data_IF_861902548315
#
_entry.id   IF_861902548315
#
_cell.length_a   1.000
_cell.length_b   1.000
_cell.length_c   1.000
_cell.angle_alpha   90.00
_cell.angle_beta   90.00
_cell.angle_gamma   90.00
#
_symmetry.space_group_name_H-M   'P 1'
#
loop_
_entity.id
_entity.type
_entity.pdbx_description
1 polymer ?
#
# COMPACT_ATOMS: atom_id res chain seq x y z
N UNK A 1 8.06 -16.48 27.93
CA UNK A 1 7.98 -15.11 28.72
C UNK A 1 7.57 -14.28 28.11
N UNK A 2 8.99 -13.88 27.13
CA UNK A 2 9.14 -13.12 25.88
C UNK A 2 8.15 -13.09 24.43
N UNK A 3 7.12 -14.27 24.30
CA UNK A 3 6.43 -13.87 23.27
C UNK A 3 4.91 -13.29 23.58
N UNK A 4 4.68 -13.05 24.95
CA UNK A 4 3.25 -12.24 25.24
C UNK A 4 3.64 -10.74 24.82
N UNK A 5 4.36 -10.33 24.90
CA UNK A 5 4.59 -8.76 24.97
C UNK A 5 4.43 -8.40 23.25
N UNK A 6 5.00 -8.97 22.34
CA UNK A 6 4.91 -8.51 21.03
C UNK A 6 3.17 -8.80 20.52
N UNK A 7 2.43 -9.70 21.07
CA UNK A 7 1.13 -9.85 21.09
C UNK A 7 0.56 -9.09 21.42
N UNK A 8 0.76 -8.26 22.81
CA UNK A 8 0.33 -7.29 23.67
C UNK A 8 0.60 -5.75 22.53
N UNK A 9 1.48 -5.60 21.86
CA UNK A 9 1.99 -4.24 21.07
C UNK A 9 0.48 -4.35 19.61
N UNK A 10 0.57 -4.80 19.20
CA UNK A 10 -0.38 -5.41 18.17
C UNK A 10 -1.58 -5.42 18.37
N UNK A 11 -1.85 -6.01 19.78
CA UNK A 11 -3.05 -6.03 20.49
C UNK A 11 -3.60 -4.58 21.34
N UNK A 12 -2.48 -4.51 21.78
CA UNK A 12 -2.74 -2.54 22.27
C UNK A 12 -3.03 -1.63 21.19
N UNK A 13 -2.38 -1.66 19.96
CA UNK A 13 -2.55 -0.59 18.83
C UNK A 13 -4.47 -1.45 18.63
N UNK A 14 -5.03 -2.47 18.40
CA UNK A 14 -6.00 -3.14 18.03
C UNK A 14 -7.36 -3.55 19.27
N UNK A 15 -6.42 -3.45 21.05
CA UNK A 15 -7.38 -3.32 22.02
C UNK A 15 -7.75 -1.83 22.77
N UNK A 16 -6.95 -0.75 22.24
CA UNK A 16 -7.23 0.76 22.22
C UNK A 16 -8.69 0.48 21.69
N UNK A 17 -9.21 -0.03 20.69
CA UNK A 17 -10.20 0.18 20.20
C UNK A 17 -11.62 0.04 20.75
N UNK A 18 -11.78 -1.18 21.80
CA UNK A 18 -12.56 -0.91 22.56
C UNK A 18 -12.91 0.03 23.94
N UNK A 19 -11.49 0.66 24.28
CA UNK A 19 -11.73 1.45 25.60
C UNK A 19 -11.92 2.42 25.00
N UNK A 20 -11.64 3.25 23.73
CA UNK A 20 -11.70 3.85 23.12
C UNK A 20 -13.73 4.26 22.36
N UNK A 21 -13.99 3.55 22.43
CA UNK A 21 -15.83 3.16 22.42
C UNK A 21 -16.35 3.80 23.17
N UNK A 22 -16.26 3.78 24.69
CA UNK A 22 -16.78 4.11 25.74
C UNK A 22 -16.92 5.85 25.80
N UNK A 23 -16.17 6.73 25.19
CA UNK A 23 -16.63 8.49 25.95
C UNK A 23 -16.62 9.05 23.90
N UNK A 24 -16.42 8.70 23.05
CA UNK A 24 -16.15 9.30 21.89
C UNK A 24 -17.46 9.52 21.08
N UNK A 25 -18.67 10.16 21.30
CA UNK A 25 -20.09 10.63 20.38
C UNK A 25 -19.13 10.79 18.90
N UNK A 26 -20.00 10.98 17.75
CA UNK A 26 -19.20 11.11 16.42
C UNK A 26 -19.02 12.42 16.41
N UNK A 27 -16.97 12.57 16.73
CA UNK A 27 -16.66 13.24 16.32
C UNK A 27 -16.90 14.25 15.09
N UNK A 28 -17.06 15.04 15.27
CA UNK A 28 -16.92 16.10 13.61
C UNK A 28 -16.21 15.94 12.87
N UNK A 29 -15.98 15.28 11.72
CA UNK A 29 -14.88 15.46 11.03
C UNK A 29 -14.27 16.79 10.58
N UNK A 30 -12.85 17.22 11.49
CA UNK A 30 -12.17 18.66 11.75
C UNK A 30 -11.54 18.41 10.03
N UNK A 31 -11.09 19.72 9.43
CA UNK A 31 -10.26 19.94 8.61
C UNK A 31 -8.88 19.68 9.14
N UNK A 32 -8.04 18.44 8.50
CA UNK A 32 -6.50 17.98 8.82
C UNK A 32 -6.00 19.80 8.58
N UNK A 33 -4.99 20.03 9.66
CA UNK A 33 -4.21 20.89 9.44
C UNK A 33 -2.89 21.04 8.35
N UNK A 34 -2.79 21.81 7.77
CA UNK A 34 -1.38 21.55 6.85
C UNK A 34 -0.22 21.52 7.82
N UNK A 35 0.43 19.89 7.09
CA UNK A 35 1.68 19.26 8.09
C UNK A 35 1.18 18.71 8.94
N UNK A 36 -0.12 17.50 8.83
CA UNK A 36 -0.07 16.71 10.23
C UNK A 36 1.17 15.66 9.84
N UNK A 37 1.83 14.92 11.09
CA UNK A 37 2.67 13.65 10.74
C UNK A 37 2.25 12.88 10.21
N UNK A 38 2.52 12.08 9.14
CA UNK A 38 2.15 11.42 8.86
C UNK A 38 2.31 9.87 9.92
N UNK A 39 1.27 8.75 9.76
CA UNK A 39 1.79 7.94 10.67
C UNK A 39 2.71 7.62 10.74
N UNK A 40 3.56 6.93 9.73
CA UNK A 40 4.95 6.50 9.92
C UNK A 40 6.23 7.28 10.28
N UNK A 41 6.09 8.34 10.01
CA UNK A 41 6.85 9.80 11.16
C UNK A 41 6.35 9.45 12.46
N UNK A 42 5.17 9.60 12.69
CA UNK A 42 5.19 9.33 14.00
C UNK A 42 5.71 8.02 14.42
N UNK A 43 5.27 7.02 13.82
CA UNK A 43 6.21 5.15 14.49
C UNK A 43 7.62 5.80 14.93
N UNK A 44 7.97 5.89 13.92
CA UNK A 44 9.82 5.85 13.22
C UNK A 44 10.03 7.11 14.36
N UNK A 45 9.63 8.06 15.04
CA UNK A 45 9.70 9.10 16.35
C UNK A 45 9.78 8.33 17.82
N UNK A 46 8.77 7.26 17.70
CA UNK A 46 8.84 6.41 19.12
C UNK A 46 9.94 6.06 19.41
N UNK A 47 10.67 5.76 20.42
CA UNK A 47 11.80 5.06 20.80
C UNK A 47 11.84 3.76 21.11
N UNK A 48 10.02 3.29 21.57
CA UNK A 48 10.42 1.54 21.79
C UNK A 48 10.31 1.18 20.43
N UNK A 49 9.80 1.58 19.44
CA UNK A 49 9.39 1.41 17.80
C UNK A 49 11.20 1.00 17.18
N UNK A 50 11.83 2.08 17.53
CA UNK A 50 13.33 2.15 17.11
C UNK A 50 14.00 1.07 17.85
N UNK A 51 13.85 0.78 18.54
CA UNK A 51 14.41 -0.38 20.21
C UNK A 51 14.05 -1.86 19.33
N UNK A 52 13.09 -1.29 18.86
CA UNK A 52 12.68 -3.02 18.25
C UNK A 52 12.58 -3.12 16.94
N UNK A 53 12.86 -1.84 16.20
CA UNK A 53 13.69 -2.27 14.52
C UNK A 53 14.87 -2.72 14.71
N UNK A 54 15.58 -1.99 15.83
CA UNK A 54 17.13 -2.03 15.51
C UNK A 54 17.40 -3.39 16.31
N UNK A 55 16.26 -4.03 17.36
CA UNK A 55 16.82 -5.60 17.82
C UNK A 55 16.82 -6.65 16.66
N UNK A 56 15.15 -6.63 15.97
CA UNK A 56 15.11 -7.21 14.88
C UNK A 56 16.03 -7.09 13.77
N UNK A 57 16.69 -6.06 13.07
CA UNK A 57 17.81 -5.44 12.54
C UNK A 57 19.24 -6.40 12.55
N UNK A 58 19.66 -6.34 14.01
CA UNK A 58 20.64 -7.22 14.02
C UNK A 58 20.75 -8.84 14.13
N UNK A 59 19.32 -9.06 13.75
CA UNK A 59 19.26 -10.76 13.91
C UNK A 59 19.22 -10.97 12.39
N UNK A 60 18.74 -10.24 11.62
CA UNK A 60 18.72 -10.62 9.91
C UNK A 60 19.72 -10.35 9.42
N UNK A 61 20.11 -11.45 8.57
CA UNK A 61 21.21 -11.13 7.46
C UNK A 61 20.64 -10.45 6.41
N UNK A 62 21.32 -9.69 5.77
CA UNK A 62 21.12 -9.07 4.36
C UNK A 62 20.27 -9.79 3.07
N UNK A 63 20.32 -10.86 3.48
CA UNK A 63 19.17 -11.80 2.34
C UNK A 63 18.03 -11.69 3.18
N UNK A 64 17.51 -11.77 4.12
CA UNK A 64 16.50 -11.90 4.82
C UNK A 64 16.07 -10.15 5.18
N UNK A 65 16.67 -9.13 5.00
CA UNK A 65 16.58 -7.86 5.31
C UNK A 65 15.88 -7.58 3.89
N UNK A 66 16.50 -8.03 2.82
CA UNK A 66 16.11 -8.30 1.19
C UNK A 66 14.39 -8.90 1.26
N UNK A 67 14.48 -10.02 1.83
CA UNK A 67 12.87 -10.58 1.96
C UNK A 67 11.77 -9.43 2.73
N UNK A 68 12.28 -9.04 3.63
CA UNK A 68 10.96 -7.99 4.34
C UNK A 68 10.48 -6.93 3.48
N UNK A 69 11.68 -6.56 2.10
CA UNK A 69 10.68 -5.93 1.31
C UNK A 69 9.93 -6.20 0.65
N UNK A 70 9.53 -7.45 0.12
CA UNK A 70 8.96 -8.30 -0.60
C UNK A 70 7.70 -8.21 -0.09
N UNK A 71 6.02 -8.10 -0.71
CA UNK A 71 4.70 -8.29 -0.52
C UNK A 71 4.05 -9.36 -1.55
N UNK A 72 4.25 -10.95 -0.50
CA UNK A 72 3.62 -11.78 -1.65
C UNK A 72 2.44 -12.31 -1.95
N UNK A 73 1.91 -12.55 -2.65
CA UNK A 73 0.08 -13.11 -2.84
C UNK A 73 -0.15 -14.55 -2.43
N UNK A 74 -1.30 -14.54 -1.52
CA UNK A 74 -1.21 -15.71 -1.10
C UNK A 74 -3.01 -15.81 -1.33
N UNK A 75 -3.23 -16.98 -2.09
CA UNK A 75 -5.05 -17.19 -2.34
C UNK A 75 -5.58 -17.61 -1.09
N UNK A 76 -7.09 -17.23 -0.31
CA UNK A 76 -7.11 -17.88 0.75
C UNK A 76 -7.53 -19.42 0.66
N UNK A 77 -6.92 -20.50 0.56
CA UNK A 77 -7.45 -21.31 -0.44
C UNK A 77 -6.49 -22.36 0.63
N UNK A 78 -7.43 -23.74 1.54
CA UNK A 78 -6.73 -24.82 2.33
C UNK A 78 -5.98 -25.84 1.42
N UNK A 79 -5.55 -25.71 0.29
CA UNK A 79 -5.20 -27.00 -0.06
C UNK A 79 -3.38 -27.42 0.28
N UNK A 80 -3.00 -28.18 0.02
CA UNK A 80 -1.73 -28.74 0.25
C UNK A 80 -0.58 -27.38 -0.24
N UNK A 81 -0.77 -26.98 -1.72
CA UNK A 81 0.29 -26.49 -2.41
C UNK A 81 -0.11 -25.34 -1.93
N UNK A 82 -0.90 -24.25 -1.82
CA UNK A 82 -1.26 -23.33 -1.17
C UNK A 82 -0.57 -22.86 0.34
N UNK A 83 -0.94 -24.26 1.02
CA UNK A 83 0.04 -24.19 2.67
C UNK A 83 1.44 -24.05 2.25
N UNK A 84 1.91 -25.14 1.26
CA UNK A 84 3.45 -25.18 1.33
C UNK A 84 4.57 -24.18 0.40
N UNK A 85 3.48 -23.46 0.07
CA UNK A 85 3.96 -22.22 -0.88
C UNK A 85 3.93 -20.97 0.15
N UNK A 86 2.85 -21.03 1.21
CA UNK A 86 2.81 -19.90 1.95
C UNK A 86 4.07 -20.26 3.34
N UNK A 87 4.34 -21.02 3.62
CA UNK A 87 5.20 -22.04 4.44
C UNK A 87 6.71 -21.21 3.72
N UNK A 88 6.57 -21.73 2.39
CA UNK A 88 7.94 -21.41 1.36
C UNK A 88 8.12 -19.89 1.44
N UNK A 89 7.47 -19.10 0.96
CA UNK A 89 7.55 -17.78 1.11
C UNK A 89 7.83 -16.83 2.51
N UNK A 90 7.33 -17.61 3.80
CA UNK A 90 7.48 -17.47 4.98
C UNK A 90 8.90 -17.52 5.16
N UNK A 91 9.16 -18.90 5.79
CA UNK A 91 10.23 -19.37 5.88
C UNK A 91 11.71 -19.10 5.33
N UNK A 92 11.52 -19.34 4.07
CA UNK A 92 12.59 -19.56 3.37
C UNK A 92 13.39 -17.73 2.46
N UNK A 93 12.03 -16.98 2.28
CA UNK A 93 12.33 -15.77 1.40
C UNK A 93 12.50 -14.89 2.63
N UNK A 94 11.48 -15.33 3.59
CA UNK A 94 11.03 -14.12 5.38
C UNK A 94 10.54 -13.10 3.98
N UNK A 95 9.74 -13.13 3.47
CA UNK A 95 8.73 -11.76 3.48
C UNK A 95 8.36 -11.21 4.21
N UNK A 96 8.46 -9.37 3.99
CA UNK A 96 8.05 -8.20 5.06
C UNK A 96 6.12 -8.85 5.06
N UNK A 97 5.75 -8.84 3.55
CA UNK A 97 4.05 -9.39 3.96
C UNK A 97 3.26 -10.12 3.28
N UNK A 98 2.19 -10.29 3.58
CA UNK A 98 1.11 -10.78 2.22
C UNK A 98 -0.17 -10.37 1.94
N UNK A 99 -0.09 -10.41 0.54
CA UNK A 99 -1.82 -9.83 0.21
C UNK A 99 -2.47 -10.83 -0.07
N UNK A 100 -3.27 -10.97 0.21
CA UNK A 100 -4.45 -12.16 0.52
C UNK A 100 -5.44 -11.56 -0.90
N UNK A 101 -5.60 -12.58 -1.89
CA UNK A 101 -6.33 -12.77 -3.23
C UNK A 101 -7.85 -12.69 -2.74
N UNK A 102 -8.73 -12.92 -3.34
CA UNK A 102 -10.31 -13.39 -3.25
C UNK A 102 -10.30 -14.28 -2.83
N UNK A 103 -11.50 -14.94 -1.70
CA UNK A 103 -11.55 -16.19 -1.11
C UNK A 103 -12.56 -15.79 -0.27
N UNK A 104 -12.77 -16.80 0.78
CA UNK A 104 -13.59 -16.94 1.89
C UNK A 104 -12.77 -16.61 3.10
N UNK A 105 -13.51 -15.58 4.05
CA UNK A 105 -12.57 -14.32 4.96
C UNK A 105 -12.78 -15.78 6.05
N UNK A 106 -12.58 -17.40 6.57
CA UNK A 106 -12.57 -17.97 7.49
C UNK A 106 -11.01 -18.44 7.23
N UNK A 107 -10.86 -18.23 5.98
CA UNK A 107 -9.69 -19.61 5.27
C UNK A 107 -9.04 -18.55 5.58
N UNK A 108 -9.20 -17.25 4.71
CA UNK A 108 -7.92 -15.67 5.18
C UNK A 108 -7.46 -15.40 6.33
N UNK A 109 -8.27 -15.71 7.45
CA UNK A 109 -8.13 -15.40 8.97
C UNK A 109 -6.92 -17.05 9.14
N UNK A 110 -7.63 -18.07 8.70
CA UNK A 110 -7.04 -19.15 9.63
C UNK A 110 -5.34 -19.72 8.49
N UNK A 111 -5.10 -18.72 7.37
CA UNK A 111 -3.66 -18.63 7.12
C UNK A 111 -2.64 -17.76 7.51
N UNK A 112 -3.65 -16.18 7.87
CA UNK A 112 -3.32 -15.52 8.84
C UNK A 112 -2.44 -15.99 10.03
N UNK A 113 -3.29 -16.83 10.78
CA UNK A 113 -2.61 -17.27 12.24
C UNK A 113 -1.65 -18.46 12.00
N UNK A 114 -1.84 -19.28 10.37
CA UNK A 114 -0.35 -20.10 10.34
C UNK A 114 0.87 -19.38 10.27
N UNK A 115 1.00 -18.17 8.56
CA UNK A 115 1.76 -17.33 8.76
C UNK A 115 2.06 -16.76 9.56
N UNK A 116 1.64 -16.33 10.66
CA UNK A 116 1.82 -15.51 11.46
C UNK A 116 2.96 -16.11 13.00
N UNK A 117 2.61 -17.57 12.64
CA UNK A 117 3.51 -18.55 13.99
C UNK A 117 4.39 -19.05 13.44
N UNK A 118 4.39 -19.18 11.91
CA UNK A 118 5.87 -18.95 11.06
C UNK A 118 6.59 -18.42 11.08
N UNK A 119 6.53 -17.16 11.18
CA UNK A 119 6.91 -15.81 10.60
C UNK A 119 8.20 -15.58 11.70
N UNK A 120 9.34 -15.03 11.87
CA UNK A 120 10.45 -14.61 12.25
C UNK A 120 9.96 -12.83 12.78
N UNK A 121 9.81 -12.68 12.10
CA UNK A 121 9.13 -11.15 12.05
C UNK A 121 8.06 -11.41 11.28
N UNK A 122 6.70 -10.23 12.60
CA UNK A 122 5.49 -10.12 12.08
C UNK A 122 5.29 -9.57 10.55
N UNK A 123 4.17 -10.60 10.19
CA UNK A 123 4.18 -10.15 8.81
C UNK A 123 3.33 -8.77 8.79
N UNK A 124 3.21 -8.27 7.60
CA UNK A 124 2.57 -6.73 7.46
C UNK A 124 1.18 -7.96 6.62
N UNK A 125 0.16 -7.89 6.59
CA UNK A 125 -0.64 -8.33 6.08
C UNK A 125 -1.34 -7.82 5.01
N UNK A 126 -1.70 -7.64 4.05
CA UNK A 126 -2.14 -6.32 3.05
C UNK A 126 -3.71 -6.71 2.59
N UNK A 127 -4.33 -5.75 1.94
CA UNK A 127 -5.36 -6.23 1.32
C UNK A 127 -5.98 -5.18 0.20
N UNK A 128 -6.74 -5.57 -0.63
CA UNK A 128 -7.27 -4.87 -1.67
C UNK A 128 -8.94 -4.41 -1.34
N UNK A 129 -9.16 -3.57 -0.65
CA UNK A 129 -10.46 -3.42 0.19
C UNK A 129 -11.09 -1.87 -0.35
N UNK A 130 -10.79 -1.67 -1.35
CA UNK A 130 -11.23 -0.07 -2.03
C UNK A 130 -12.59 0.22 -1.20
N UNK A 131 -13.94 -0.68 -1.22
CA UNK A 131 -14.91 -0.71 -1.10
C UNK A 131 -15.39 -1.52 0.35
N UNK A 132 -14.44 -1.76 1.11
CA UNK A 132 -14.60 -2.74 1.87
C UNK A 132 -13.91 -3.82 1.60
N UNK A 133 -13.97 -4.91 2.78
CA UNK A 133 -13.45 -6.25 2.32
C UNK A 133 -14.21 -7.06 1.71
N UNK A 134 -15.51 -7.32 1.10
CA UNK A 134 -16.60 -7.49 0.70
C UNK A 134 -15.76 -7.62 -1.10
N UNK A 135 -15.34 -6.44 -1.28
CA UNK A 135 -14.38 -6.72 -2.82
C UNK A 135 -13.38 -8.08 -3.06
N UNK A 136 -12.63 -8.64 -2.01
CA UNK A 136 -11.79 -9.71 -2.06
C UNK A 136 -13.03 -11.03 -1.54
N UNK A 137 -13.56 -10.46 -0.13
CA UNK A 137 -13.53 -11.77 1.08
C UNK A 137 -14.74 -12.00 1.52
N UNK A 138 -15.56 -13.39 0.89
CA UNK A 138 -16.96 -13.65 0.73
C UNK A 138 -17.52 -14.14 2.03
N UNK A 139 -18.22 -13.46 2.86
CA UNK A 139 -18.55 -13.16 4.36
C UNK A 139 -18.76 -11.88 5.04
N UNK A 140 -18.35 -11.46 4.77
CA UNK A 140 -17.75 -9.84 4.70
C UNK A 140 -18.73 -9.10 4.24
N UNK A 141 -19.55 -7.59 5.31
CA UNK A 141 -20.32 -6.75 4.61
C UNK A 141 -19.87 -6.13 3.36
N UNK A 142 -21.10 -6.03 2.61
CA UNK A 142 -20.68 -5.40 1.44
C UNK A 142 -21.02 -4.00 1.17
N UNK A 143 -20.04 -2.93 0.46
CA UNK A 143 -20.54 -1.63 0.41
C UNK A 143 -20.23 -1.26 -0.87
N UNK A 144 -21.25 0.03 -0.78
CA UNK A 144 -21.45 0.92 -2.29
C UNK A 144 -19.91 1.00 -3.36
N UNK A 145 -20.09 0.99 -4.42
CA UNK A 145 -18.34 1.35 -4.99
C UNK A 145 -18.16 2.90 -4.93
N UNK A 146 -17.21 3.31 -4.91
CA UNK A 146 -16.84 4.58 -5.05
C UNK A 146 -17.09 5.59 -4.98
N UNK A 147 -17.40 5.53 -6.74
CA UNK A 147 -18.78 6.55 -7.51
C UNK A 147 -19.51 6.72 -6.46
N UNK A 148 -20.28 5.66 -5.89
CA UNK A 148 -21.73 6.27 -5.14
C UNK A 148 -21.00 6.61 -4.27
N UNK A 149 -20.43 6.47 -3.33
CA UNK A 149 -20.14 7.00 -1.98
C UNK A 149 -19.24 8.67 -2.37
N UNK A 150 -18.73 8.39 -3.66
CA UNK A 150 -18.33 10.07 -4.26
C UNK A 150 -19.50 11.14 -4.42
N UNK A 151 -20.82 10.77 -4.48
CA UNK A 151 -22.03 11.65 -4.41
C UNK A 151 -22.49 12.07 -2.97
N UNK A 152 -21.49 11.26 -1.82
CA UNK A 152 -21.80 12.15 -0.72
C UNK A 152 -21.84 12.94 -0.10
N UNK A 153 -21.94 14.44 0.65
CA UNK A 153 -22.02 15.74 0.31
C UNK A 153 -21.06 15.20 1.97
N UNK A 154 -21.67 14.73 2.87
CA UNK A 154 -21.09 15.19 4.47
C UNK A 154 -20.06 13.99 4.43
N UNK A 155 -18.91 14.55 3.75
CA UNK A 155 -16.93 13.59 4.08
C UNK A 155 -16.84 12.76 5.72
N UNK A 156 -17.75 13.41 6.62
CA UNK A 156 -17.84 12.59 8.08
C UNK A 156 -18.35 11.31 7.55
N UNK A 157 -19.21 10.61 7.20
CA UNK A 157 -20.04 9.95 6.45
C UNK A 157 -19.10 8.97 5.93
N UNK A 158 -18.25 9.32 5.11
CA UNK A 158 -16.87 8.77 4.45
C UNK A 158 -15.81 8.59 5.58
N UNK A 159 -15.43 9.29 6.22
CA UNK A 159 -14.61 9.42 7.59
C UNK A 159 -15.09 7.41 8.65
N UNK A 160 -16.37 8.14 8.66
CA UNK A 160 -16.89 6.91 9.45
C UNK A 160 -16.65 5.46 8.77
N UNK A 161 -17.02 5.79 7.61
CA UNK A 161 -17.02 4.36 6.56
C UNK A 161 -15.35 4.14 6.61
N UNK A 162 -14.77 4.76 6.59
CA UNK A 162 -13.33 4.46 6.41
C UNK A 162 -13.06 3.94 8.14
N UNK A 163 -13.54 4.22 9.35
CA UNK A 163 -13.75 3.85 10.73
C UNK A 163 -13.98 2.41 10.69
N UNK A 164 -14.89 2.26 10.00
CA UNK A 164 -15.68 0.60 9.95
C UNK A 164 -15.27 -0.59 8.65
N UNK A 165 -14.61 0.02 7.98
CA UNK A 165 -13.44 -0.75 7.02
C UNK A 165 -12.39 -1.01 7.88
N UNK A 166 -11.79 -0.03 8.85
CA UNK A 166 -10.77 -0.64 9.72
C UNK A 166 -10.90 -1.86 10.57
N UNK A 167 -11.89 -1.31 11.39
CA UNK A 167 -12.69 -2.24 12.39
C UNK A 167 -12.62 -3.69 11.77
N UNK A 168 -13.53 -4.07 10.22
CA UNK A 168 -13.01 -4.99 10.03
C UNK A 168 -11.77 -5.64 9.26
N UNK A 169 -10.68 -4.94 8.92
CA UNK A 169 -9.43 -5.26 9.18
C UNK A 169 -8.79 -5.33 9.61
N UNK A 170 -8.64 -5.15 10.91
CA UNK A 170 -8.48 -5.15 12.28
C UNK A 170 -9.03 -6.74 12.83
N UNK A 171 -10.36 -6.69 13.18
CA UNK A 171 -10.82 -8.57 13.04
C UNK A 171 -10.32 -9.51 12.08
N UNK A 172 -10.07 -8.91 10.55
CA UNK A 172 -9.23 -10.13 10.25
C UNK A 172 -7.45 -10.31 10.22
N UNK A 173 -7.06 -9.59 11.36
CA UNK A 173 -5.61 -9.67 11.12
C UNK A 173 -5.09 -8.30 9.69
N UNK A 174 -5.54 -7.56 9.11
CA UNK A 174 -4.90 -6.77 8.32
C UNK A 174 -4.93 -5.49 8.61
N UNK A 175 -3.54 -5.00 8.60
CA UNK A 175 -2.17 -4.04 9.02
C UNK A 175 -2.56 -3.26 7.56
N UNK A 176 -2.66 -3.04 6.38
CA UNK A 176 -2.60 -2.31 5.43
C UNK A 176 -3.65 -2.32 4.36
N UNK A 177 -4.96 -1.37 4.04
CA UNK A 177 -5.61 -1.70 2.98
C UNK A 177 -5.14 -0.71 2.07
N UNK A 178 -4.69 -1.22 0.56
CA UNK A 178 -4.47 -0.51 -0.47
C UNK A 178 -5.77 0.08 -1.00
N UNK A 179 -6.29 1.34 -0.79
CA UNK A 179 -7.55 1.73 -0.22
C UNK A 179 -7.02 3.39 0.21
N UNK A 180 -7.72 4.44 -0.01
CA UNK A 180 -8.16 4.88 -1.12
C UNK A 180 -7.89 4.73 -2.53
N UNK A 181 -8.60 4.36 -3.84
CA UNK A 181 -8.72 5.16 -4.91
C UNK A 181 -8.42 6.33 -5.06
N UNK A 182 -7.63 6.93 -5.76
CA UNK A 182 -6.76 8.38 -5.47
C UNK A 182 -7.13 9.25 -6.98
N UNK A 183 -7.36 8.09 -7.99
CA UNK A 183 -7.47 8.23 -9.41
C UNK A 183 -9.15 9.42 -9.64
N UNK A 184 -8.64 10.20 -10.32
CA UNK A 184 -10.00 11.19 -10.87
C UNK A 184 -10.50 10.50 -12.32
N UNK A 185 -11.70 10.30 -12.46
CA UNK A 185 -12.03 9.51 -13.84
C UNK A 185 -12.70 10.71 -14.34
N UNK A 186 -11.60 11.35 -14.63
CA UNK A 186 -12.03 12.12 -16.14
C UNK A 186 -12.81 11.68 -17.26
N UNK A 187 -11.59 10.02 -17.77
CA UNK A 187 -12.14 9.18 -19.29
C UNK A 187 -13.39 8.64 -18.63
N UNK A 188 -14.35 8.62 -19.45
CA UNK A 188 -15.75 7.94 -19.07
C UNK A 188 -15.44 6.35 -19.66
N UNK A 189 -14.15 5.96 -20.58
CA UNK A 189 -13.80 4.97 -21.28
C UNK A 189 -12.73 4.25 -21.01
N UNK A 190 -12.31 4.83 -19.51
CA UNK A 190 -11.24 4.64 -18.58
C UNK A 190 -11.81 2.72 -18.72
N UNK A 191 -10.95 1.65 -18.64
CA UNK A 191 -11.49 0.23 -18.74
C UNK A 191 -11.47 -0.23 -17.10
N UNK A 192 -10.08 0.68 -16.58
CA UNK A 192 -9.75 -0.05 -14.98
C UNK A 192 -10.11 0.91 -13.76
N UNK A 193 -10.30 1.68 -13.97
CA UNK A 193 -11.05 3.31 -12.54
C UNK A 193 -12.44 3.01 -12.27
N UNK A 194 -12.80 4.13 -13.65
CA UNK A 194 -14.09 3.81 -13.66
C UNK A 194 -15.13 3.90 -12.30
N UNK A 195 -15.70 3.05 -11.69
CA UNK A 195 -16.67 3.19 -10.57
C UNK A 195 -15.81 3.06 -9.32
N UNK A 196 -14.54 2.74 -9.77
CA UNK A 196 -13.55 2.42 -8.33
C UNK A 196 -12.87 3.91 -8.06
N UNK A 197 -13.37 5.00 -8.86
CA UNK A 197 -12.93 6.38 -8.23
C UNK A 197 -14.03 6.82 -7.63
N UNK A 198 -13.91 8.14 -7.26
CA UNK A 198 -15.16 8.89 -5.52
C UNK A 198 -15.58 9.87 -6.97
N UNK A 199 -15.17 9.89 -8.65
CA UNK A 199 -15.84 10.48 -9.19
C UNK A 199 -14.95 11.73 -10.01
N UNK A 200 -14.84 12.77 -10.94
CA UNK A 200 -14.58 13.66 -12.19
C UNK A 200 -13.89 14.81 -11.69
N UNK A 201 -14.63 15.10 -10.23
CA UNK A 201 -13.84 16.56 -10.18
C UNK A 201 -12.77 15.58 -8.81
N UNK A 202 -11.61 16.52 -9.33
CA UNK A 202 -10.47 16.23 -8.43
C UNK A 202 -11.04 16.58 -7.06
N UNK A 203 -11.56 17.66 -6.71
CA UNK A 203 -11.54 18.76 -5.55
C UNK A 203 -11.86 17.43 -4.44
N UNK A 204 -13.33 16.67 -5.30
CA UNK A 204 -14.45 16.23 -4.72
C UNK A 204 -13.27 14.51 -3.87
N UNK A 205 -12.89 14.31 -4.86
CA UNK A 205 -11.95 12.79 -5.02
C UNK A 205 -10.98 13.24 -4.23
N UNK A 206 -10.66 14.29 -3.64
CA UNK A 206 -9.14 14.62 -2.93
C UNK A 206 -9.96 14.37 -1.34
N UNK A 207 -11.31 15.37 -1.34
CA UNK A 207 -11.83 15.26 -0.24
C UNK A 207 -12.19 13.43 0.89
N UNK A 208 -12.71 13.32 -0.63
CA UNK A 208 -13.35 11.67 -0.03
C UNK A 208 -11.79 10.83 0.42
N UNK A 209 -10.35 11.30 -0.66
CA UNK A 209 -9.67 10.05 -0.42
C UNK A 209 -8.90 10.58 1.21
N UNK A 210 -8.69 11.68 1.42
CA UNK A 210 -8.49 12.38 2.98
C UNK A 210 -9.34 11.77 3.83
N UNK A 211 -10.55 11.38 4.08
CA UNK A 211 -11.71 11.31 4.63
C UNK A 211 -11.74 10.19 5.07
N UNK A 212 -11.59 9.54 4.19
CA UNK A 212 -11.64 7.43 4.19
C UNK A 212 -10.26 7.08 5.00
N UNK A 213 -9.06 7.87 4.27
CA UNK A 213 -8.38 7.68 5.11
C UNK A 213 -7.69 7.82 6.39
N UNK A 214 -7.82 9.12 6.54
CA UNK A 214 -7.54 9.13 8.14
C UNK A 214 -9.16 8.41 8.90
N UNK A 215 -9.94 7.64 8.44
CA UNK A 215 -11.19 6.95 9.13
C UNK A 215 -9.96 5.59 8.92
N UNK A 216 -9.53 4.90 8.12
CA UNK A 216 -8.75 3.75 7.70
C UNK A 216 -7.32 4.11 9.57
N UNK A 217 -6.27 5.30 9.28
CA UNK A 217 -5.48 5.38 10.00
C UNK A 217 -5.74 5.24 11.36
N UNK A 218 -6.88 6.25 11.86
CA UNK A 218 -7.41 6.70 12.97
C UNK A 218 -7.88 5.38 13.73
N UNK A 219 -8.66 4.01 12.59
CA UNK A 219 -8.59 2.43 13.08
C UNK A 219 -7.73 2.14 13.14
N UNK A 220 -6.57 2.35 12.86
CA UNK A 220 -5.79 1.54 12.94
C UNK A 220 -4.94 0.57 11.77
N UNK A 221 -5.48 1.06 10.46
CA UNK A 221 -4.73 0.32 9.50
C UNK A 221 -4.30 1.26 8.57
N UNK A 222 -3.06 1.14 8.01
CA UNK A 222 -2.28 2.11 7.17
C UNK A 222 -2.65 1.88 5.94
N UNK A 223 -3.81 3.39 5.31
CA UNK A 223 -3.99 3.96 4.26
C UNK A 223 -2.91 3.30 3.23
N UNK A 224 -3.70 3.45 1.82
CA UNK A 224 -2.53 3.75 0.56
C UNK A 224 -3.27 4.09 -0.55
N UNK A 225 -2.89 5.57 -1.37
CA UNK A 225 -3.49 5.88 -2.15
C UNK A 225 -3.04 5.66 -3.00
N UNK A 226 -3.64 4.99 -3.91
CA UNK A 226 -3.45 4.75 -5.36
C UNK A 226 -4.01 5.13 -6.66
N UNK A 227 -3.36 4.78 -7.88
CA UNK A 227 -2.32 4.51 -8.39
C UNK A 227 -1.37 6.12 -8.48
N UNK A 228 -0.46 6.07 -8.27
CA UNK A 228 0.32 7.51 -8.70
C UNK A 228 1.00 7.17 -9.89
N UNK A 229 0.61 8.43 -10.56
CA UNK A 229 0.59 9.77 -10.20
C UNK A 229 -0.65 10.13 -10.88
N UNK A 230 -1.74 9.29 -11.05
CA UNK A 230 -2.94 9.43 -11.36
C UNK A 230 -3.23 8.33 -12.41
N UNK A 231 -4.37 7.31 -12.32
CA UNK A 231 -4.27 6.28 -13.73
C UNK A 231 -5.96 7.06 -14.27
N UNK A 232 -7.10 7.95 -13.58
CA UNK A 232 -8.31 8.14 -14.05
C UNK A 232 -8.39 8.75 -15.52
N UNK A 233 -7.29 9.30 -16.73
CA UNK A 233 -7.89 10.00 -17.25
C UNK A 233 -6.85 8.77 -18.66
N UNK A 234 -6.95 7.90 -18.71
CA UNK A 234 -6.23 6.40 -19.65
C UNK A 234 -7.43 5.65 -20.17
N UNK A 235 -7.05 5.79 -21.36
CA UNK A 235 -8.41 4.39 -22.48
C UNK A 235 -6.91 2.90 -22.38
N UNK A 236 -6.23 2.77 -21.53
CA UNK A 236 -5.51 1.53 -21.57
C UNK A 236 -6.15 0.84 -20.56
N UNK A 237 -6.04 -1.04 -20.36
CA UNK A 237 -5.83 -1.09 -19.66
C UNK A 237 -4.25 -1.71 -18.78
N UNK A 238 -4.08 -1.45 -17.74
CA UNK A 238 -2.76 -1.18 -17.67
C UNK A 238 -1.94 -2.79 -17.04
N UNK A 239 -3.24 -3.97 -16.75
CA UNK A 239 -3.55 -5.26 -16.76
C UNK A 239 -2.48 -5.98 -17.87
N UNK A 240 -2.58 -5.61 -19.03
CA UNK A 240 -2.60 -5.59 -20.91
C UNK A 240 -1.43 -5.03 -20.81
N UNK A 241 -1.23 -3.59 -21.20
CA UNK A 241 -0.35 -3.02 -21.60
C UNK A 241 0.02 -1.66 -20.84
N UNK A 242 1.20 -0.49 -21.06
CA UNK A 242 1.48 0.29 -20.39
C UNK A 242 0.80 1.46 -20.36
N UNK A 243 -0.41 2.52 -19.61
CA UNK A 243 -1.16 3.41 -20.00
C UNK A 243 -0.12 4.00 -20.57
N UNK A 244 -0.60 5.42 -20.87
CA UNK A 244 0.18 6.52 -21.35
C UNK A 244 -0.25 7.77 -21.04
N UNK A 245 0.18 8.96 -20.13
CA UNK A 245 -0.10 10.06 -19.81
C UNK A 245 0.71 11.41 -20.46
N UNK A 246 -0.11 11.50 -21.19
CA UNK A 246 0.80 12.46 -22.67
C UNK A 246 0.36 14.17 -22.05
N UNK A 247 0.25 14.45 -20.54
CA UNK A 247 -0.33 15.43 -20.65
C UNK A 247 1.20 16.51 -20.00
N UNK A 248 0.84 17.99 -19.70
CA UNK A 248 1.78 18.68 -19.27
C UNK A 248 1.74 18.66 -17.61
N UNK A 249 3.04 19.17 -17.06
CA UNK A 249 2.81 19.60 -15.73
C UNK A 249 1.73 20.23 -15.12
N UNK A 250 1.38 21.07 -15.59
CA UNK A 250 0.15 21.67 -15.18
C UNK A 250 -1.01 21.30 -15.42
N UNK A 251 -1.26 20.20 -16.13
CA UNK A 251 -2.40 19.55 -16.21
C UNK A 251 -2.36 18.72 -15.26
N UNK A 252 -1.59 17.70 -15.46
CA UNK A 252 -0.87 17.15 -13.94
C UNK A 252 -0.98 17.33 -12.66
N UNK A 253 -0.37 18.53 -12.64
CA UNK A 253 -0.74 19.27 -11.09
C UNK A 253 -2.10 19.69 -11.00
N UNK A 254 -3.44 19.86 -11.67
CA UNK A 254 -4.59 20.41 -11.26
C UNK A 254 -5.85 19.10 -11.75
N UNK A 255 -5.47 18.08 -12.00
CA UNK A 255 -6.19 17.15 -11.62
C UNK A 255 -5.72 15.92 -10.89
N UNK A 256 -4.88 15.03 -12.02
CA UNK A 256 -4.23 14.06 -11.87
C UNK A 256 -3.46 14.00 -10.07
N UNK A 257 -2.80 14.67 -9.89
CA UNK A 257 -1.75 15.32 -8.89
C UNK A 257 -2.23 15.73 -7.23
N UNK A 258 -3.47 16.57 -8.27
CA UNK A 258 -4.34 17.15 -7.00
C UNK A 258 -4.69 16.13 -5.56
N UNK A 259 -5.24 15.30 -5.87
CA UNK A 259 -5.76 14.42 -4.86
C UNK A 259 -4.71 13.95 -3.70
N UNK A 260 -3.46 13.02 -4.45
CA UNK A 260 -2.25 12.50 -3.72
C UNK A 260 -1.73 13.97 -3.29
N UNK A 261 -1.82 15.35 -3.83
CA UNK A 261 -1.18 16.21 -2.70
C UNK A 261 -1.80 16.51 -1.52
N UNK A 262 -2.87 16.67 -1.71
CA UNK A 262 -4.25 16.56 -0.26
C UNK A 262 -3.44 15.23 0.51
N UNK A 263 -3.82 14.08 -0.31
CA UNK A 263 -3.22 13.03 0.91
C UNK A 263 -2.04 13.58 1.49
N UNK A 264 -1.00 13.39 1.19
CA UNK A 264 0.46 14.37 1.24
C UNK A 264 0.30 15.17 2.38
N UNK A 265 0.13 16.30 1.76
CA UNK A 265 -0.74 17.29 3.06
C UNK A 265 -1.27 17.34 4.26
N UNK A 266 -2.38 16.11 4.05
CA UNK A 266 -2.88 15.16 5.33
C UNK A 266 -1.92 14.39 6.32
N UNK A 267 -1.24 14.33 5.76
CA UNK A 267 0.00 13.34 6.42
C UNK A 267 -0.35 12.05 6.43
N UNK A 268 -1.17 11.40 5.53
CA UNK A 268 -1.49 9.78 5.15
C UNK A 268 -0.25 9.19 5.01
N UNK A 269 -0.17 7.78 5.59
CA UNK A 269 1.08 7.08 5.87
C UNK A 269 1.52 6.33 4.26
N UNK A 270 0.97 6.19 3.14
CA UNK A 270 1.28 5.43 2.42
C UNK A 270 0.87 5.66 0.68
N UNK A 271 1.51 5.18 -0.16
CA UNK A 271 1.32 6.05 -1.72
C UNK A 271 1.50 4.34 -2.37
N UNK A 272 0.77 4.04 -3.63
CA UNK A 272 1.01 3.29 -4.29
C UNK A 272 1.50 3.73 -6.03
N UNK A 273 2.76 3.21 -6.55
CA UNK A 273 2.80 3.91 -7.64
C UNK A 273 2.64 2.91 -8.49
N UNK A 274 1.20 3.37 -9.22
CA UNK A 274 1.06 2.35 -10.60
C UNK A 274 2.12 2.30 -11.73
N UNK A 275 2.06 1.65 -12.81
CA UNK A 275 2.57 0.86 -14.25
C UNK A 275 1.83 2.19 -15.13
N UNK A 276 2.55 3.43 -15.47
CA UNK A 276 2.15 4.19 -16.37
C UNK A 276 3.27 5.19 -16.83
N UNK A 277 3.38 5.23 -18.40
CA UNK A 277 4.37 6.40 -18.90
C UNK A 277 4.02 7.93 -19.00
N UNK A 278 4.69 8.58 -18.03
CA UNK A 278 4.70 9.73 -17.71
C UNK A 278 5.93 11.03 -18.82
N UNK A 279 5.61 10.98 -19.92
CA UNK A 279 6.45 11.76 -20.87
C UNK A 279 7.25 12.77 -19.89
N UNK A 280 6.32 13.40 -19.59
CA UNK A 280 6.23 15.00 -19.39
C UNK A 280 7.45 15.09 -18.03
N UNK A 281 7.41 14.25 -16.91
CA UNK A 281 8.33 13.83 -15.84
C UNK A 281 9.59 12.39 -16.34
N UNK A 282 9.22 11.60 -17.02
CA UNK A 282 10.26 10.43 -17.18
C UNK A 282 10.20 10.37 -19.12
N UNK A 283 10.91 11.00 -19.55
CA UNK A 283 11.12 10.99 -21.00
C UNK A 283 11.36 9.80 -22.01
N UNK A 284 12.13 8.67 -21.30
CA UNK A 284 11.83 7.38 -21.23
C UNK A 284 11.10 6.34 -21.74
N UNK A 285 10.60 6.32 -23.15
CA UNK A 285 9.67 5.76 -23.34
C UNK A 285 9.54 4.35 -23.07
N UNK A 286 8.22 3.81 -22.61
CA UNK A 286 8.29 2.54 -22.21
C UNK A 286 8.94 2.36 -21.19
N UNK A 287 9.24 3.16 -19.98
CA UNK A 287 9.64 2.86 -18.47
C UNK A 287 8.40 3.56 -17.73
N UNK A 288 7.73 2.68 -16.75
CA UNK A 288 6.76 2.84 -15.77
C UNK A 288 7.01 3.83 -14.97
N UNK A 289 6.30 4.90 -14.47
CA UNK A 289 6.42 5.49 -13.11
C UNK A 289 6.63 4.67 -12.18
N UNK A 290 6.57 3.24 -11.77
CA UNK A 290 6.76 2.75 -10.71
C UNK A 290 8.60 1.76 -10.67
N UNK A 291 9.03 2.66 -11.60
CA UNK A 291 10.08 1.75 -12.38
C UNK A 291 11.15 3.59 -12.38
N UNK A 292 10.63 4.44 -12.43
CA UNK A 292 11.01 5.77 -12.88
C UNK A 292 11.87 6.22 -11.31
N UNK A 293 12.85 6.53 -11.57
CA UNK A 293 13.42 7.24 -9.99
C UNK A 293 13.29 8.85 -10.22
N UNK A 294 12.45 9.91 -11.40
CA UNK A 294 12.27 10.64 -11.40
C UNK A 294 11.00 11.04 -11.54
N UNK A 295 9.91 9.52 -11.35
CA UNK A 295 8.05 9.88 -10.72
C UNK A 295 8.57 9.46 -9.36
N UNK A 296 9.80 8.27 -9.18
CA UNK A 296 9.33 7.95 -7.37
C UNK A 296 9.79 8.98 -6.34
N UNK A 297 11.64 8.74 -6.46
CA UNK A 297 11.98 10.01 -5.67
C UNK A 297 12.26 11.09 -6.06
N UNK A 298 12.04 11.51 -7.34
CA UNK A 298 12.00 12.98 -7.44
C UNK A 298 10.70 13.45 -7.59
N UNK A 299 9.33 13.47 -8.68
CA UNK A 299 8.59 13.46 -8.15
C UNK A 299 7.79 13.40 -6.78
N UNK A 300 7.45 12.14 -6.53
CA UNK A 300 6.52 12.08 -5.25
C UNK A 300 7.38 12.17 -3.80
N UNK A 301 8.85 11.79 -3.76
CA UNK A 301 9.15 11.78 -2.52
C UNK A 301 9.96 13.58 -2.77
N UNK A 302 11.11 13.91 -3.29
CA UNK A 302 11.42 15.21 -3.52
C UNK A 302 10.35 16.28 -3.70
N UNK A 303 9.55 16.49 -4.60
CA UNK A 303 9.42 17.98 -4.99
C UNK A 303 7.55 17.57 -4.40
N UNK A 304 7.21 16.61 -3.90
CA UNK A 304 5.95 16.49 -3.13
C UNK A 304 5.96 16.54 -1.95
N UNK A 305 6.94 16.06 -1.64
CA UNK A 305 7.34 16.20 -0.03
C UNK A 305 6.93 14.81 0.77
N UNK A 306 6.53 13.42 0.00
CA UNK A 306 5.90 12.68 0.63
C UNK A 306 7.16 11.76 1.63
N UNK A 307 6.59 11.24 2.64
CA UNK A 307 7.73 10.45 3.70
C UNK A 307 6.72 9.21 4.31
N UNK A 308 6.04 9.05 4.00
CA UNK A 308 5.03 7.46 4.11
C UNK A 308 6.18 6.48 2.97
N UNK A 309 4.97 5.20 3.37
CA UNK A 309 5.69 4.06 2.80
C UNK A 309 5.31 4.24 1.34
N UNK A 310 6.36 3.68 0.38
CA UNK A 310 5.83 3.88 -1.04
C UNK A 310 6.09 2.30 -1.54
N UNK A 311 4.78 1.85 -1.90
CA UNK A 311 4.50 0.22 -2.29
C UNK A 311 4.85 0.83 -4.11
N UNK A 312 5.01 -0.40 -4.75
CA UNK A 312 4.97 -0.83 -5.82
C UNK A 312 3.13 -0.91 -6.46
N UNK A 313 2.65 -0.88 -7.44
CA UNK A 313 1.65 -1.85 -8.31
C UNK A 313 2.11 -3.36 -8.43
N UNK A 314 1.40 -4.27 -8.66
CA UNK A 314 1.70 -5.86 -8.53
C UNK A 314 2.40 -5.79 -10.23
N UNK A 315 4.16 -6.65 -9.26
CA UNK A 315 5.27 -6.38 -10.37
C UNK A 315 4.88 -7.35 -11.40
N UNK A 316 3.91 -8.83 -11.31
CA UNK A 316 3.36 -9.35 -11.83
C UNK A 316 2.51 -9.13 -12.91
N UNK A 317 2.14 -7.44 -13.43
CA UNK A 317 1.48 -7.24 -14.33
C UNK A 317 2.22 -6.85 -15.61
N UNK A 318 1.32 -7.08 -16.55
CA UNK A 318 1.92 -7.06 -17.92
C UNK A 318 2.82 -5.69 -18.84
N UNK A 319 2.10 -4.56 -17.72
CA UNK A 319 2.58 -2.82 -18.46
C UNK A 319 3.89 -3.12 -17.77
N UNK A 320 4.09 -4.04 -17.12
CA UNK A 320 5.80 -4.15 -16.35
C UNK A 320 6.53 -4.94 -17.20
N UNK A 321 7.31 -4.52 -17.82
CA UNK A 321 8.34 -5.36 -18.43
C UNK A 321 9.78 -5.23 -19.07
N UNK A 322 10.81 -6.40 -18.93
CA UNK A 322 12.17 -5.84 -18.98
C UNK A 322 12.79 -7.48 -19.18
N UNK A 323 14.04 -6.77 -19.58
CA UNK A 323 15.48 -8.20 -19.13
C UNK A 323 16.05 -8.07 -18.00
N UNK A 324 15.83 -7.40 -17.34
CA UNK A 324 16.51 -6.94 -15.89
C UNK A 324 15.59 -7.30 -14.67
N UNK A 325 16.19 -7.74 -13.48
CA UNK A 325 14.87 -7.48 -12.63
C UNK A 325 14.11 -6.41 -11.89
N UNK A 326 12.56 -6.44 -12.36
CA UNK A 326 11.81 -5.27 -12.33
C UNK A 326 12.05 -4.83 -10.78
N UNK A 327 12.06 -5.97 -10.23
CA UNK A 327 12.34 -5.66 -8.04
C UNK A 327 13.71 -5.01 -8.42
N UNK A 328 14.52 -5.06 -8.71
CA UNK A 328 15.77 -4.03 -8.33
C UNK A 328 15.53 -3.13 -9.04
N UNK A 329 14.72 -2.51 -9.61
CA UNK A 329 15.06 -1.61 -10.82
C UNK A 329 13.89 -0.56 -10.44
N UNK A 330 12.54 -1.37 -9.60
CA UNK A 330 11.61 -0.27 -8.59
C UNK A 330 12.50 -0.18 -7.41
N UNK A 331 13.44 -0.86 -6.53
CA UNK A 331 13.84 -0.27 -5.61
C UNK A 331 15.14 0.33 -5.92
N UNK A 332 15.57 0.78 -7.02
CA UNK A 332 16.39 2.16 -7.67
C UNK A 332 15.96 3.23 -7.91
N UNK A 333 14.89 3.05 -8.23
CA UNK A 333 13.62 4.25 -8.32
C UNK A 333 13.18 4.60 -6.95
N UNK A 334 13.06 3.69 -6.00
CA UNK A 334 12.67 4.75 -4.50
C UNK A 334 11.53 3.95 -3.57
N UNK A 335 11.13 3.27 -4.67
CA UNK A 335 10.10 2.78 -3.90
C UNK A 335 10.92 1.26 -2.43
N UNK A 336 9.75 0.98 -1.44
CA UNK A 336 10.20 0.36 -0.65
C UNK A 336 9.47 -0.80 -0.27
N UNK A 337 8.14 -1.10 -0.98
CA UNK A 337 7.96 -2.15 -0.62
C UNK A 337 7.69 -2.71 -2.17
N UNK A 338 7.72 -4.05 -2.49
CA UNK A 338 7.69 -4.55 -3.96
C UNK A 338 6.41 -5.79 -4.14
N UNK A 339 5.40 -5.16 -4.76
CA UNK A 339 4.27 -6.26 -4.60
C UNK A 339 4.49 -7.29 -5.43
N UNK A 340 3.36 -8.21 -5.60
CA UNK A 340 3.28 -9.65 -5.95
C UNK A 340 4.72 -10.00 -7.23
N UNK A 341 6.12 -9.83 -6.59
CA UNK A 341 6.91 -10.03 -7.66
C UNK A 341 6.47 -11.68 -8.66
N UNK A 342 7.13 -11.33 -9.76
CA UNK A 342 6.84 -12.71 -10.82
C UNK A 342 7.67 -14.08 -10.15
N UNK A 343 8.55 -14.09 -10.13
CA UNK A 343 9.66 -15.37 -9.69
C UNK A 343 10.36 -14.68 -8.08
N UNK A 344 9.92 -14.71 -6.87
CA UNK A 344 10.76 -14.19 -5.73
C UNK A 344 12.08 -14.71 -5.89
N UNK A 345 12.35 -15.83 -5.91
CA UNK A 345 13.46 -16.49 -5.84
C UNK A 345 14.64 -15.71 -6.47
N UNK A 346 14.18 -15.57 -8.20
CA UNK A 346 15.38 -14.78 -9.15
C UNK A 346 15.17 -13.25 -8.53
N UNK A 347 13.90 -12.65 -7.83
CA UNK A 347 14.54 -11.49 -7.81
C UNK A 347 15.20 -10.97 -6.44
N UNK A 348 14.73 -12.39 -5.13
CA UNK A 348 16.00 -11.60 -4.36
C UNK A 348 17.50 -11.79 -4.61
N UNK A 349 17.72 -12.88 -5.19
CA UNK A 349 19.06 -13.39 -5.70
C UNK A 349 19.57 -12.03 -6.43
N UNK A 350 18.58 -11.38 -7.33
CA UNK A 350 19.15 -10.25 -8.18
C UNK A 350 19.43 -8.97 -7.60
N UNK A 351 18.46 -8.96 -6.18
CA UNK A 351 18.69 -7.56 -5.15
C UNK A 351 20.33 -8.14 -4.69
N UNK A 352 20.45 -9.11 -4.19
CA UNK A 352 21.76 -9.56 -3.28
C UNK A 352 22.81 -9.38 -4.16
N UNK A 353 23.26 -9.68 -5.44
CA UNK A 353 23.70 -9.89 -6.25
C UNK A 353 24.44 -8.09 -6.62
N UNK A 354 23.47 -7.24 -6.79
CA UNK A 354 23.39 -6.07 -7.16
C UNK A 354 23.72 -4.97 -6.09
N UNK A 355 23.65 -5.54 -4.59
CA UNK A 355 23.95 -4.99 -3.43
C UNK A 355 26.19 -5.70 -3.26
N UNK A 356 26.06 -7.09 -3.32
CA UNK A 356 27.52 -7.32 -3.62
C UNK A 356 28.16 -6.59 -4.77
N UNK A 357 27.87 -6.40 -6.23
CA UNK A 357 28.39 -5.35 -6.71
C UNK A 357 28.45 -4.11 -6.37
N UNK A 358 27.31 -3.58 -5.71
CA UNK A 358 27.93 -2.02 -5.01
C UNK A 358 26.98 -1.41 -6.26
N UNK A 359 25.83 -1.77 -6.91
CA UNK A 359 24.75 -1.34 -7.59
C UNK A 359 23.69 -0.83 -6.12
N UNK A 360 23.62 -1.38 -5.24
CA UNK A 360 22.46 -0.90 -4.57
C UNK A 360 23.51 -0.89 -2.93
N UNK A 361 23.42 -0.02 -1.75
CA UNK A 361 24.25 -0.44 -0.35
C UNK A 361 23.58 -1.24 0.29
N UNK A 362 24.25 -1.85 1.39
CA UNK A 362 23.18 -2.34 2.09
C UNK A 362 22.55 -1.52 3.40
N UNK A 363 22.95 -0.18 3.39
CA UNK A 363 22.28 1.10 4.49
C UNK A 363 21.25 1.54 2.92
N UNK A 364 20.78 1.55 2.20
CA UNK A 364 19.68 1.51 1.05
C UNK A 364 18.70 0.62 1.34
N UNK A 365 19.29 -0.69 1.42
CA UNK A 365 18.40 -1.79 1.77
C UNK A 365 17.60 -1.63 3.46
N UNK A 366 18.33 -1.61 4.38
CA UNK A 366 18.32 -0.82 5.28
C UNK A 366 17.32 0.14 6.09
N UNK A 367 18.16 1.63 4.56
CA UNK A 367 16.81 2.15 5.33
C UNK A 367 15.20 2.05 5.07
N UNK A 368 14.91 1.08 4.02
CA UNK A 368 13.81 0.41 3.57
C UNK A 368 13.13 -0.33 4.25
N UNK A 369 13.82 -1.01 5.59
CA UNK A 369 13.45 -1.99 6.05
C UNK A 369 12.55 -1.57 7.34
#
# INVERSE_FOLDING_TARGET
MKRIYLLAYITILCCLCPLLKAQLGPMPFTPVPPNDPSLVRLLNSDVRCRQWVDSVMQRLTLKERIGQLFIYTIAPQQDKANKELLRKVVEDYKVGGLLFSGGLMQNQVMLTNEAQRMAEVPLMITFDGEWGLAMRLRGTPNFPRNMVLGCIQNDTLIYEYGREVARQCCELGVQVNFAPVADVNINPKNPVINTRSFGESPFNVANKVVAYSKGLEDGGVLSVSKHFPGHGDTDVDSHKALPVLPFTRARLDSIELYPFRKAIRAGLGGMMVGHLEVPTIEPQKGLPSSLSRKVVSGLLVNDLGFQGLVFTDALAMKGVSGNESICLQALKAGNDLLLVPRRIKEEVEAVLAAVKKGELTEKEIEAKC
#
